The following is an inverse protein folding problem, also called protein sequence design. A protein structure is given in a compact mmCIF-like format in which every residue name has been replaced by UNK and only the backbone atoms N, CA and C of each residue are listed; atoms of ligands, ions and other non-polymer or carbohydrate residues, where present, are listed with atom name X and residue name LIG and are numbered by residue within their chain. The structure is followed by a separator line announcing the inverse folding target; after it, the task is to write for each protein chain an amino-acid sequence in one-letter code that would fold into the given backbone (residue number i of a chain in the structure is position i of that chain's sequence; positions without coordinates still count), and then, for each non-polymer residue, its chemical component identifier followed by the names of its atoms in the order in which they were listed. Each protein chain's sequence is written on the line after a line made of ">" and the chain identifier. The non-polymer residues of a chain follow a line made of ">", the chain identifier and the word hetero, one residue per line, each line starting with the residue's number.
data_IF_465017460730
#
_entry.id   IF_465017460730
#
_cell.length_a   1.000
_cell.length_b   1.000
_cell.length_c   1.000
_cell.angle_alpha   90.00
_cell.angle_beta   90.00
_cell.angle_gamma   90.00
#
_symmetry.space_group_name_H-M   'P 1'
#
loop_
_entity.id
_entity.type
_entity.pdbx_description
1 polymer ?
#
# COMPACT_ATOMS: atom_id res chain seq x y z
N UNK A 1 -4.78 6.65 -9.20
CA UNK A 1 -5.59 6.67 -8.68
C UNK A 1 -4.78 4.86 -8.44
N UNK A 2 -4.96 4.14 -9.32
CA UNK A 2 -4.80 2.57 -8.79
C UNK A 2 -3.13 2.16 -9.37
N UNK A 3 -2.48 3.23 -9.10
CA UNK A 3 -0.88 3.20 -9.47
C UNK A 3 -0.38 3.38 -8.28
N UNK A 4 1.02 3.14 -7.93
CA UNK A 4 1.96 3.37 -6.74
C UNK A 4 1.76 4.88 -6.24
N UNK A 5 2.34 5.64 -7.50
CA UNK A 5 2.00 7.28 -6.65
C UNK A 5 1.13 7.84 -6.31
N UNK A 6 -0.09 7.31 -6.40
CA UNK A 6 -0.95 7.72 -5.53
C UNK A 6 -0.60 7.71 -3.65
N UNK A 7 0.25 6.94 -2.95
CA UNK A 7 0.71 6.70 -2.31
C UNK A 7 1.58 8.45 -1.83
N UNK A 8 2.53 8.73 -2.61
CA UNK A 8 2.85 10.24 -2.89
C UNK A 8 1.90 11.22 -3.13
N UNK A 9 1.01 11.17 -3.40
CA UNK A 9 0.00 12.08 -3.84
C UNK A 9 -1.00 12.11 -3.26
N UNK A 10 -1.14 11.28 -2.12
CA UNK A 10 -2.01 11.46 -0.84
C UNK A 10 -0.94 11.44 0.26
N UNK A 11 0.34 11.57 0.27
CA UNK A 11 1.49 11.32 1.75
C UNK A 11 0.54 12.32 2.64
N UNK A 12 -0.26 13.85 2.49
CA UNK A 12 -0.63 14.59 3.49
C UNK A 12 -1.89 14.24 3.58
N UNK A 13 -2.18 13.05 3.71
CA UNK A 13 -4.05 12.80 4.60
C UNK A 13 -3.45 12.20 5.35
N UNK A 14 -4.00 11.66 6.02
CA UNK A 14 -4.01 11.44 7.64
C UNK A 14 -3.21 9.61 7.91
N UNK A 15 -4.09 8.93 6.65
CA UNK A 15 -3.73 8.12 6.39
C UNK A 15 -2.04 7.28 6.01
N UNK A 16 -1.69 9.14 5.73
CA UNK A 16 -0.32 9.10 4.73
C UNK A 16 0.81 8.82 5.71
N UNK A 17 2.03 8.60 5.45
CA UNK A 17 3.03 8.20 5.79
C UNK A 17 4.48 8.77 5.02
N UNK A 18 5.74 8.58 5.60
CA UNK A 18 6.85 9.54 5.09
C UNK A 18 6.84 8.93 3.49
N UNK A 19 6.47 9.36 2.65
CA UNK A 19 6.32 8.80 1.03
C UNK A 19 7.09 9.89 0.33
N UNK A 20 8.45 9.05 -0.58
CA UNK A 20 8.84 10.09 -1.60
C UNK A 20 8.16 9.38 -2.90
N UNK A 21 8.95 10.29 -3.73
CA UNK A 21 8.96 9.42 -5.56
C UNK A 21 9.98 9.81 -5.79
N UNK A 22 10.72 9.02 -6.97
CA UNK A 22 11.56 9.36 -7.56
C UNK A 22 11.35 8.68 -9.22
N UNK A 23 11.52 10.32 -9.73
CA UNK A 23 11.40 9.81 -11.15
C UNK A 23 12.41 10.02 -12.17
N UNK A 24 13.39 10.06 -12.19
CA UNK A 24 14.98 9.43 -12.44
C UNK A 24 15.75 8.72 -11.74
N UNK A 25 16.62 7.95 -12.30
CA UNK A 25 17.68 7.41 -11.48
C UNK A 25 18.96 8.26 -10.91
N UNK A 26 18.86 9.35 -11.03
CA UNK A 26 20.15 10.61 -10.51
C UNK A 26 19.36 11.09 -9.14
N UNK A 27 18.23 11.21 -9.41
CA UNK A 27 17.00 11.71 -9.01
C UNK A 27 16.88 10.21 -6.99
N UNK A 28 16.86 9.24 -7.78
CA UNK A 28 17.18 8.13 -6.69
C UNK A 28 18.38 7.97 -6.00
N UNK A 29 19.44 7.83 -6.59
CA UNK A 29 20.83 7.61 -6.05
C UNK A 29 21.23 9.39 -5.62
N UNK A 30 20.92 10.09 -5.58
CA UNK A 30 20.97 11.57 -5.12
C UNK A 30 20.38 11.24 -3.57
N UNK A 31 18.96 11.39 -3.49
CA UNK A 31 18.20 11.66 -2.18
C UNK A 31 18.03 9.93 -1.59
N UNK A 32 17.73 9.27 -2.10
CA UNK A 32 17.76 7.61 -1.33
C UNK A 32 18.36 7.76 -0.33
N UNK A 33 19.81 7.84 -0.38
CA UNK A 33 21.10 7.75 0.88
C UNK A 33 20.12 8.28 2.13
N UNK A 34 19.58 9.59 2.16
CA UNK A 34 19.28 10.12 3.77
C UNK A 34 18.23 9.52 4.33
N UNK A 35 17.06 9.53 3.41
CA UNK A 35 15.67 8.86 3.46
C UNK A 35 16.44 7.26 4.11
N UNK A 36 17.36 6.44 3.60
CA UNK A 36 17.33 5.22 4.22
C UNK A 36 17.93 5.54 5.14
N UNK A 37 19.24 6.39 5.82
CA UNK A 37 19.96 6.88 6.95
C UNK A 37 19.40 6.88 8.01
N UNK A 38 17.97 7.83 7.37
CA UNK A 38 17.28 8.33 9.07
C UNK A 38 16.39 7.03 9.49
N UNK A 39 15.66 6.33 8.29
CA UNK A 39 14.48 5.71 9.04
C UNK A 39 15.16 4.25 9.24
N UNK A 40 16.72 4.09 8.47
CA UNK A 40 17.30 2.79 8.40
C UNK A 40 16.23 1.70 7.79
N UNK A 41 15.13 2.14 7.60
CA UNK A 41 14.67 0.84 7.05
C UNK A 41 13.32 1.43 5.93
N UNK A 42 13.75 1.29 4.37
CA UNK A 42 12.65 1.81 3.46
C UNK A 42 11.69 0.57 2.49
N UNK A 43 10.74 0.58 2.27
CA UNK A 43 9.92 0.07 1.09
C UNK A 43 9.77 0.77 -0.17
N UNK A 44 11.04 0.06 -1.18
CA UNK A 44 10.40 0.85 -2.56
C UNK A 44 9.43 -0.01 -3.07
N UNK A 45 8.85 0.63 -3.96
CA UNK A 45 7.80 0.11 -4.86
C UNK A 45 7.60 0.81 -6.28
N UNK A 46 8.03 -0.45 -7.63
CA UNK A 46 7.85 0.17 -8.61
C UNK A 46 6.34 0.39 -8.97
N UNK A 47 6.67 1.31 -10.19
CA UNK A 47 5.32 2.03 -10.76
C UNK A 47 3.96 1.23 -10.88
N UNK A 48 4.05 0.75 -11.33
CA UNK A 48 3.15 -0.47 -11.69
C UNK A 48 3.41 -2.09 -11.74
N UNK A 49 2.85 -2.80 -10.49
CA UNK A 49 3.00 -4.18 -10.21
C UNK A 49 2.20 -5.12 -8.98
N UNK A 50 1.93 -6.29 -9.21
CA UNK A 50 1.02 -6.67 -8.78
C UNK A 50 1.89 -8.03 -7.80
N UNK A 51 0.89 -8.46 -6.42
CA UNK A 51 1.34 -9.57 -5.74
C UNK A 51 2.99 -9.38 -5.42
N UNK A 52 3.38 -8.98 -4.74
CA UNK A 52 4.84 -8.40 -4.28
C UNK A 52 5.55 -8.32 -5.44
N UNK A 53 5.53 -8.14 -6.80
CA UNK A 53 6.28 -8.25 -7.53
C UNK A 53 6.82 -6.59 -7.58
N UNK A 54 7.75 -6.23 -7.91
CA UNK A 54 8.32 -4.56 -7.79
C UNK A 54 8.18 -3.73 -6.67
N UNK A 55 8.28 -5.03 -5.16
CA UNK A 55 8.49 -4.42 -3.63
C UNK A 55 9.36 -4.80 -3.08
N UNK A 56 10.32 -3.69 -2.28
CA UNK A 56 11.45 -4.13 -1.98
C UNK A 56 11.26 -3.97 -0.84
N UNK A 57 11.83 -4.64 0.46
CA UNK A 57 12.12 -3.87 1.88
C UNK A 57 13.97 -3.82 1.54
N UNK A 58 14.20 -1.69 1.76
CA UNK A 58 16.01 -2.02 2.00
C UNK A 58 16.22 -1.90 3.76
N UNK A 59 17.09 -2.35 3.33
CA UNK A 59 17.81 -2.14 5.35
C UNK A 59 18.92 -1.67 5.19
N UNK A 60 19.41 -0.93 6.15
CA UNK A 60 20.94 0.10 6.07
C UNK A 60 21.48 -0.99 6.93
N UNK A 61 22.93 -1.47 6.06
CA UNK A 61 23.73 -1.79 6.91
C UNK A 61 24.64 -1.59 7.54
N UNK A 62 25.55 -0.54 6.26
CA UNK A 62 26.77 0.45 6.55
C UNK A 62 26.69 0.94 5.75
N UNK A 63 27.54 2.27 5.44
CA UNK A 63 27.84 3.42 4.65
C UNK A 63 27.97 2.85 3.08
N UNK A 64 28.43 1.58 2.52
CA UNK A 64 28.72 0.78 1.53
C UNK A 64 28.17 -0.49 1.03
N UNK A 65 26.84 -1.02 1.98
CA UNK A 65 25.98 -1.87 1.71
C UNK A 65 24.77 -1.83 2.23
N UNK A 66 23.78 -2.30 1.92
CA UNK A 66 22.39 -2.19 2.29
C UNK A 66 21.60 -3.78 1.75
N UNK A 67 20.97 -4.23 2.74
CA UNK A 67 20.36 -5.05 2.72
C UNK A 67 18.68 -5.37 1.69
N UNK A 68 18.71 -6.26 0.98
CA UNK A 68 17.67 -6.05 0.08
C UNK A 68 16.90 -7.57 0.07
N UNK A 69 15.65 -7.05 0.14
CA UNK A 69 14.11 -8.38 0.58
C UNK A 69 13.67 -8.09 -0.40
N UNK A 70 13.35 -8.88 -1.78
CA UNK A 70 12.09 -8.70 -2.98
C UNK A 70 10.80 -9.53 -2.28
N UNK A 71 9.67 -8.74 -1.99
CA UNK A 71 8.77 -8.98 -1.36
C UNK A 71 7.90 -10.42 -2.31
N UNK A 72 8.19 -10.55 -4.00
CA UNK A 72 7.83 -11.78 -4.46
C UNK A 72 8.22 -13.53 -3.92
N UNK A 73 7.25 -14.16 -4.16
CA UNK A 73 7.19 -15.50 -3.19
C UNK A 73 8.46 -16.08 -4.08
N UNK A 74 9.66 -17.24 -3.01
CA UNK A 74 10.51 -17.66 -3.16
C UNK A 74 11.65 -16.39 -3.33
N UNK A 75 12.15 -15.34 -2.79
CA UNK A 75 13.15 -14.49 -3.26
C UNK A 75 13.77 -14.92 -2.11
N UNK A 76 14.87 -14.35 -2.13
CA UNK A 76 15.65 -14.71 -0.99
C UNK A 76 16.37 -13.54 -0.98
N UNK A 77 16.77 -12.93 0.44
CA UNK A 77 17.70 -11.56 1.35
C UNK A 77 18.61 -11.72 0.39
N UNK A 78 19.45 -10.81 -0.18
CA UNK A 78 20.63 -10.31 -0.42
C UNK A 78 21.55 -9.46 0.63
N UNK A 79 22.70 -9.31 0.59
CA UNK A 79 23.55 -7.81 1.01
C UNK A 79 24.25 -7.71 0.06
N UNK A 80 23.83 -6.62 -0.67
CA UNK A 80 24.78 -5.71 -1.64
C UNK A 80 25.53 -4.68 -1.24
N UNK A 81 26.42 -4.67 -2.13
CA UNK A 81 27.46 -3.05 -2.50
C UNK A 81 25.95 -2.17 -2.53
N UNK A 82 26.70 -1.02 -2.03
CA UNK A 82 26.04 0.45 -2.84
C UNK A 82 25.71 0.48 -4.14
N UNK A 83 26.97 0.44 -4.96
CA UNK A 83 26.95 0.15 -6.64
C UNK A 83 25.61 -1.46 -7.01
N UNK A 84 26.00 -2.26 -6.46
CA UNK A 84 25.21 -3.17 -7.22
C UNK A 84 23.69 -3.03 -6.62
N UNK A 85 23.69 -2.44 -5.32
CA UNK A 85 22.27 -1.83 -5.39
C UNK A 85 21.54 -1.07 -6.59
N UNK A 86 22.08 0.16 -6.65
CA UNK A 86 21.64 0.52 -7.43
C UNK A 86 21.68 0.41 -9.08
N UNK A 87 22.78 -0.07 -9.03
CA UNK A 87 22.64 -1.09 -10.70
C UNK A 87 21.14 -2.12 -10.83
N UNK A 88 20.96 -2.53 -9.85
CA UNK A 88 19.63 -3.27 -9.62
C UNK A 88 18.72 -2.21 -9.87
N UNK A 89 18.15 -1.26 -9.35
CA UNK A 89 16.82 -0.61 -9.02
C UNK A 89 17.41 0.21 -10.42
N UNK A 90 18.45 0.69 -11.77
CA UNK A 90 18.49 1.16 -12.49
C UNK A 90 17.34 0.85 -13.86
N UNK A 91 16.66 0.08 -14.05
CA UNK A 91 15.84 -0.46 -14.95
C UNK A 91 14.71 -0.05 -14.34
N UNK A 92 13.84 0.35 -12.89
CA UNK A 92 12.79 0.79 -12.73
C UNK A 92 12.60 2.44 -13.27
N UNK A 93 13.38 3.09 -14.24
CA UNK A 93 13.64 4.42 -14.41
C UNK A 93 13.28 4.35 -16.10
N UNK A 94 13.17 3.05 -16.62
CA UNK A 94 13.08 2.75 -18.30
C UNK A 94 11.45 3.15 -18.57
N UNK A 95 11.77 3.62 -19.53
CA UNK A 95 10.25 3.70 -20.43
C UNK A 95 9.01 5.05 -19.32
N UNK A 96 9.55 5.54 -18.53
CA UNK A 96 8.29 6.28 -17.88
C UNK A 96 8.47 6.17 -16.47
N UNK A 97 9.20 4.93 -16.10
CA UNK A 97 9.56 3.98 -14.84
C UNK A 97 9.42 4.88 -13.84
N UNK A 98 8.88 4.92 -12.70
CA UNK A 98 9.31 5.24 -11.36
C UNK A 98 9.43 4.55 -10.23
N UNK A 99 9.86 4.98 -8.86
CA UNK A 99 9.88 4.28 -7.48
C UNK A 99 9.37 5.23 -6.44
N UNK A 100 8.34 4.84 -5.93
CA UNK A 100 8.04 4.92 -4.63
C UNK A 100 8.59 4.53 -3.56
N UNK A 101 9.04 4.97 -2.18
CA UNK A 101 9.62 4.81 -1.20
C UNK A 101 9.03 5.24 0.09
N UNK A 102 8.35 4.67 0.49
CA UNK A 102 7.99 4.27 2.15
C UNK A 102 8.38 4.15 2.86
N UNK A 103 8.27 4.56 4.20
CA UNK A 103 8.87 4.32 5.48
C UNK A 103 8.66 3.11 5.62
N UNK A 104 9.58 1.93 6.26
CA UNK A 104 9.15 0.62 6.76
C UNK A 104 8.07 0.88 8.10
N UNK A 105 6.64 0.55 7.89
CA UNK A 105 6.04 0.01 9.24
C UNK A 105 5.61 -1.00 9.79
N UNK A 106 6.59 -0.47 10.89
CA UNK A 106 7.10 -1.65 12.14
C UNK A 106 5.70 -2.29 12.64
N UNK A 107 4.54 -1.86 12.40
CA UNK A 107 3.50 -2.52 12.91
C UNK A 107 2.27 -3.47 12.34
N UNK A 108 3.04 -3.93 10.67
CA UNK A 108 2.92 -5.42 9.68
C UNK A 108 2.68 -6.61 10.70
N UNK A 109 3.04 -6.27 11.80
CA UNK A 109 2.51 -7.47 12.90
C UNK A 109 1.08 -7.48 13.32
N UNK A 110 0.67 -6.54 13.06
CA UNK A 110 -0.77 -6.16 13.76
C UNK A 110 -1.97 -6.47 12.50
N UNK A 111 -1.73 -7.47 11.26
CA UNK A 111 -1.54 -7.52 10.23
C UNK A 111 -2.14 -6.52 8.94
N UNK A 112 -2.99 -6.73 8.38
CA UNK A 112 -3.36 -5.53 7.15
C UNK A 112 -5.13 -5.82 7.42
N UNK A 113 -5.41 -4.80 7.31
CA UNK A 113 -6.87 -4.54 6.45
C UNK A 113 -7.22 -3.98 5.13
N UNK A 114 -7.68 -4.63 4.20
CA UNK A 114 -8.32 -4.17 2.99
C UNK A 114 -9.56 -3.55 3.16
N UNK A 115 -10.18 -2.14 2.87
CA UNK A 115 -11.17 -1.95 3.11
C UNK A 115 -11.59 -2.17 1.63
N UNK A 116 -12.54 -2.66 1.47
CA UNK A 116 -13.61 -2.77 -0.34
C UNK A 116 -14.66 -1.50 -0.45
N UNK A 117 -14.44 -0.53 -1.62
CA UNK A 117 -15.34 0.15 -1.61
C UNK A 117 -15.83 0.11 -3.47
N UNK A 118 -17.48 0.45 -3.35
CA UNK A 118 -17.66 0.67 -4.69
C UNK A 118 -18.21 2.19 -4.73
N UNK A 119 -18.28 2.54 -5.96
CA UNK A 119 -18.19 4.23 -5.94
C UNK A 119 -17.39 5.01 -4.95
N UNK A 120 -18.25 5.23 -3.84
CA UNK A 120 -17.81 6.10 -2.65
C UNK A 120 -18.50 5.48 -1.40
N UNK A 121 -18.72 4.43 -1.73
CA UNK A 121 -19.03 3.69 -0.45
C UNK A 121 -18.64 2.15 0.18
N UNK A 122 -18.51 1.87 1.62
CA UNK A 122 -17.33 0.58 1.79
C UNK A 122 -18.26 -0.27 1.33
N UNK A 123 -17.72 -1.32 1.33
CA UNK A 123 -18.67 -2.44 0.71
C UNK A 123 -18.56 -3.83 1.18
N UNK A 124 -17.41 -3.91 1.92
CA UNK A 124 -16.85 -4.53 3.16
C UNK A 124 -15.25 -4.36 3.72
N UNK A 125 -14.66 -5.67 4.00
CA UNK A 125 -13.16 -5.47 5.14
C UNK A 125 -12.57 -7.25 4.55
N UNK A 126 -11.49 -7.17 4.02
CA UNK A 126 -10.52 -8.39 4.39
C UNK A 126 -9.38 -8.28 5.24
N UNK A 127 -9.43 -8.98 6.26
CA UNK A 127 -7.83 -9.08 7.36
C UNK A 127 -7.19 -9.97 7.23
N UNK A 128 -5.86 -9.81 7.38
CA UNK A 128 -5.44 -10.50 6.87
C UNK A 128 -3.85 -10.55 7.61
N UNK A 129 -3.20 -11.73 8.04
CA UNK A 129 -2.01 -11.26 9.06
C UNK A 129 -0.99 -11.38 7.92
N UNK A 130 0.31 -10.13 8.25
CA UNK A 130 0.97 -9.96 7.36
C UNK A 130 2.61 -10.68 7.44
N UNK A 131 2.76 -11.94 7.28
CA UNK A 131 3.52 -12.64 7.91
C UNK A 131 4.78 -12.96 6.78
N UNK A 132 4.47 -12.29 5.56
CA UNK A 132 5.51 -11.88 4.14
C UNK A 132 6.76 -10.87 4.37
N UNK A 133 7.13 -10.15 4.90
CA UNK A 133 8.50 -9.88 5.52
C UNK A 133 8.67 -9.52 6.22
N UNK A 134 8.70 -10.50 7.35
CA UNK A 134 8.88 -10.48 8.45
C UNK A 134 9.76 -12.25 8.71
N UNK A 135 10.76 -12.26 8.87
CA UNK A 135 11.77 -13.56 9.05
C UNK A 135 11.25 -13.80 10.56
N UNK A 136 10.55 -15.10 10.45
CA UNK A 136 10.55 -15.95 11.76
C UNK A 136 11.56 -17.25 12.06
N UNK A 137 12.39 -17.15 12.24
CA UNK A 137 13.67 -18.20 12.30
C UNK A 137 14.26 -18.53 10.95
N UNK A 138 14.66 -17.43 10.03
CA UNK A 138 15.66 -17.85 9.30
C UNK A 138 14.12 -17.93 7.88
N UNK A 139 12.82 -18.17 8.32
CA UNK A 139 12.08 -18.21 7.40
C UNK A 139 10.82 -17.64 6.89
N UNK A 140 11.08 -16.77 5.68
CA UNK A 140 9.61 -16.01 5.48
C UNK A 140 8.55 -16.41 4.59
N UNK A 141 7.42 -16.52 5.75
CA UNK A 141 5.93 -17.30 5.58
C UNK A 141 5.27 -16.33 4.38
N UNK A 142 4.62 -17.34 3.53
CA UNK A 142 3.00 -17.05 2.79
C UNK A 142 1.95 -16.17 3.96
N UNK A 143 1.77 -14.94 3.51
CA UNK A 143 0.58 -14.17 4.13
C UNK A 143 -0.63 -15.57 4.19
N UNK A 144 -1.22 -14.64 5.26
CA UNK A 144 -2.02 -15.91 6.22
C UNK A 144 -3.04 -15.85 5.31
N UNK A 145 -4.19 -16.82 5.74
CA UNK A 145 -5.91 -16.42 5.34
C UNK A 145 -6.03 -15.34 5.56
N UNK A 146 -7.11 -14.63 4.31
CA UNK A 146 -7.26 -13.33 4.11
C UNK A 146 -9.38 -13.84 5.30
N UNK A 147 -9.67 -13.20 5.97
CA UNK A 147 -10.79 -13.40 6.36
C UNK A 147 -11.60 -12.02 5.68
N UNK A 148 -13.03 -12.73 5.63
CA UNK A 148 -13.94 -11.41 4.85
C UNK A 148 -14.87 -11.39 5.68
N UNK A 149 -15.27 -9.64 5.88
CA UNK A 149 -16.40 -9.37 6.51
C UNK A 149 -17.15 -8.24 5.70
N UNK A 150 -18.60 -7.82 6.48
CA UNK A 150 -19.29 -7.30 5.47
C UNK A 150 -18.66 -5.59 6.37
N UNK A 151 -19.63 -4.45 5.31
CA UNK A 151 -19.56 -3.27 5.98
C UNK A 151 -20.50 -2.99 7.21
N UNK A 152 -20.70 -3.74 7.76
CA UNK A 152 -21.45 -3.90 9.12
C UNK A 152 -20.71 -4.13 10.02
N UNK A 153 -19.15 -4.63 9.69
CA UNK A 153 -18.11 -5.34 10.83
C UNK A 153 -18.15 -4.40 11.92
N UNK A 154 -17.83 -4.52 13.00
CA UNK A 154 -17.86 -3.70 14.40
C UNK A 154 -16.21 -2.97 14.69
N UNK A 155 -15.71 -4.25 14.08
CA UNK A 155 -14.29 -3.93 14.01
C UNK A 155 -13.78 -2.86 13.18
N UNK A 156 -13.99 -2.72 12.66
CA UNK A 156 -13.65 -1.59 10.91
C UNK A 156 -14.85 -0.57 11.21
N UNK A 157 -15.48 -0.66 11.87
CA UNK A 157 -16.83 0.57 11.84
C UNK A 157 -15.98 2.18 11.80
N UNK A 158 -14.91 2.35 12.24
CA UNK A 158 -14.26 3.49 12.06
C UNK A 158 -13.83 3.64 11.26
N UNK A 159 -12.97 2.44 10.59
CA UNK A 159 -12.55 2.71 9.46
C UNK A 159 -13.69 2.66 8.36
N UNK A 160 -14.62 2.20 8.33
CA UNK A 160 -16.10 2.76 7.44
C UNK A 160 -15.98 4.19 7.72
N UNK A 161 -16.34 4.80 8.75
CA UNK A 161 -16.54 6.15 8.55
C UNK A 161 -15.82 7.26 8.29
N UNK A 162 -14.71 6.84 8.69
CA UNK A 162 -13.28 8.20 8.14
C UNK A 162 -13.44 7.76 6.70
N UNK A 163 -13.49 6.01 5.84
CA UNK A 163 -13.18 6.33 4.81
C UNK A 163 -14.23 7.32 4.35
N UNK A 164 -15.40 7.16 4.32
CA UNK A 164 -16.79 7.48 3.30
C UNK A 164 -17.10 9.34 3.87
N UNK A 165 -16.79 9.53 4.81
CA UNK A 165 -17.03 11.43 5.23
C UNK A 165 -15.89 12.15 5.45
N UNK A 166 -14.14 11.49 5.13
CA UNK A 166 -13.22 12.26 5.27
C UNK A 166 -12.76 12.20 4.11
N UNK A 167 -11.53 10.50 4.07
CA UNK A 167 -10.62 10.31 3.07
C UNK A 167 -11.12 10.18 1.74
N UNK A 168 -12.28 9.50 1.41
CA UNK A 168 -12.94 9.27 -0.19
C UNK A 168 -13.16 10.79 -0.62
N UNK A 169 -13.50 11.73 0.00
CA UNK A 169 -14.01 12.97 -0.72
C UNK A 169 -12.70 13.43 -0.53
N UNK A 170 -11.83 13.67 0.58
CA UNK A 170 -10.41 14.58 0.23
C UNK A 170 -9.56 13.89 -0.85
N UNK A 171 -9.60 12.25 -1.39
CA UNK A 171 -9.06 11.87 -2.12
C UNK A 171 -9.35 11.93 -2.94
N UNK A 172 -10.79 12.31 -3.95
CA UNK A 172 -11.45 13.07 -4.78
C UNK A 172 -10.93 14.39 -5.10
N UNK A 173 -11.04 15.14 -4.43
CA UNK A 173 -10.25 16.42 -4.25
C UNK A 173 -8.81 16.35 -5.05
N UNK A 174 -7.57 15.67 -4.41
CA UNK A 174 -6.63 15.61 -4.26
C UNK A 174 -6.15 14.71 -6.10
N UNK A 175 -6.88 13.93 -6.43
CA UNK A 175 -6.96 13.31 -7.81
C UNK A 175 -7.44 13.94 -8.69
N UNK A 176 -8.54 15.16 -8.42
CA UNK A 176 -9.07 15.58 -9.40
C UNK A 176 -10.40 14.70 -9.79
N UNK A 177 -11.11 13.08 -8.74
CA UNK A 177 -11.89 12.63 -9.25
C UNK A 177 -13.07 12.72 -9.44
N UNK A 178 -14.13 12.98 -9.87
CA UNK A 178 -15.65 13.29 -9.78
C UNK A 178 -16.07 11.71 -9.39
N UNK A 179 -17.17 11.81 -9.02
CA UNK A 179 -18.16 10.56 -8.16
C UNK A 179 -18.38 9.68 -9.18
N UNK A 180 -19.03 10.24 -10.57
CA UNK A 180 -19.46 9.41 -11.79
C UNK A 180 -17.74 8.30 -12.35
N UNK A 181 -16.85 9.39 -12.54
CA UNK A 181 -15.31 7.86 -12.62
C UNK A 181 -14.58 7.07 -11.21
N UNK A 182 -15.39 7.81 -10.14
CA UNK A 182 -15.07 6.52 -9.38
C UNK A 182 -14.81 5.00 -9.45
N UNK A 183 -14.34 4.16 -9.20
CA UNK A 183 -14.23 2.53 -10.08
C UNK A 183 -15.04 2.24 -9.26
N UNK A 184 -16.26 0.95 -9.98
CA UNK A 184 -17.56 0.30 -9.67
C UNK A 184 -16.60 -0.56 -8.74
N UNK A 185 -15.62 -1.34 -8.60
CA UNK A 185 -15.11 -1.94 -7.25
C UNK A 185 -13.98 -1.61 -6.87
N UNK A 186 -13.05 -0.97 -6.22
CA UNK A 186 -12.02 -0.92 -5.50
C UNK A 186 -11.50 -1.37 -3.91
N UNK A 187 -9.79 -1.35 -3.69
CA UNK A 187 -9.82 -1.25 -2.74
C UNK A 187 -8.62 -0.57 -2.09
N UNK A 188 -8.44 -0.60 -0.68
CA UNK A 188 -7.61 0.18 0.20
C UNK A 188 -7.05 -0.54 1.03
N UNK A 189 -5.56 -0.74 1.02
CA UNK A 189 -5.05 -1.75 2.22
C UNK A 189 -4.24 -1.04 2.95
N UNK A 190 -4.73 -0.98 4.88
CA UNK A 190 -3.99 -0.14 5.40
C UNK A 190 -3.01 -1.21 6.34
N UNK A 191 -1.75 -0.42 6.84
CA UNK A 191 -1.22 -1.27 8.43
C UNK A 191 -2.24 -0.76 9.26
N UNK A 192 -2.31 -1.44 10.21
CA UNK A 192 -2.72 -1.32 11.25
C UNK A 192 -2.42 -0.70 12.45
N UNK A 193 -1.41 0.14 12.64
CA UNK A 193 -0.67 1.11 13.76
C UNK A 193 -1.00 0.90 15.13
N UNK A 194 -2.05 1.11 15.33
CA UNK A 194 -2.99 1.40 16.98
C UNK A 194 -4.04 0.42 17.18
N UNK A 195 -3.90 -0.89 17.09
CA UNK A 195 -5.50 -1.23 17.21
C UNK A 195 -6.46 -1.19 18.07
N UNK A 196 -5.81 -0.50 19.07
CA UNK A 196 -6.73 -0.04 20.36
C UNK A 196 -7.05 1.64 20.31
N UNK A 197 -6.50 2.34 19.40
CA UNK A 197 -6.91 3.49 19.56
C UNK A 197 -8.50 3.67 19.16
N UNK A 198 -8.77 4.39 19.73
CA UNK A 198 -9.96 5.42 19.28
C UNK A 198 -10.05 6.02 18.15
N UNK A 199 -9.08 6.29 18.02
CA UNK A 199 -8.65 7.97 16.27
C UNK A 199 -8.29 7.11 15.23
N UNK A 200 -9.27 6.87 14.40
CA UNK A 200 -9.07 6.27 13.23
C UNK A 200 -8.21 6.83 12.21
N UNK A 201 -7.75 8.39 12.74
CA UNK A 201 -6.79 8.96 11.86
C UNK A 201 -5.97 8.39 12.22
N UNK A 202 -5.00 8.24 13.04
CA UNK A 202 -3.76 7.30 13.70
C UNK A 202 -3.89 6.01 13.79
N UNK A 203 -4.92 5.28 13.10
CA UNK A 203 -4.85 4.06 13.39
C UNK A 203 -4.47 3.14 12.29
N UNK A 204 -4.69 3.98 10.85
CA UNK A 204 -4.53 2.88 9.69
C UNK A 204 -3.33 3.84 9.00
N UNK A 205 -2.67 3.30 8.28
CA UNK A 205 -1.62 3.40 7.47
C UNK A 205 -1.99 3.13 6.24
N UNK A 206 -2.00 3.95 4.94
CA UNK A 206 -2.15 3.62 3.51
C UNK A 206 -1.00 2.85 2.98
N UNK A 207 -1.27 1.60 2.42
CA UNK A 207 0.00 0.69 1.71
C UNK A 207 -0.38 0.41 0.13
N UNK A 208 -1.54 0.59 -0.05
CA UNK A 208 -1.55 0.28 -1.69
C UNK A 208 -3.33 0.50 -1.84
N UNK A 209 -3.86 1.37 -3.34
CA UNK A 209 -4.75 1.14 -3.48
C UNK A 209 -4.98 0.05 -4.73
N UNK A 210 -6.26 -0.71 -4.79
CA UNK A 210 -6.00 -1.66 -6.13
C UNK A 210 -7.34 -1.61 -6.59
N UNK A 211 -7.91 -0.43 -8.01
CA UNK A 211 -8.90 -0.03 -9.39
C UNK A 211 -9.58 -0.80 -9.82
N UNK A 212 -8.19 -2.05 -10.37
CA UNK A 212 -8.82 -3.02 -11.37
C UNK A 212 -8.06 -4.56 -10.81
N UNK A 213 -9.29 -5.26 -11.64
CA UNK A 213 -9.08 -6.92 -11.25
C UNK A 213 -9.20 -6.62 -9.60
N UNK A 214 -9.92 -6.20 -9.28
CA UNK A 214 -9.96 -6.60 -7.21
C UNK A 214 -10.77 -7.77 -7.16
N UNK A 215 -9.96 -8.54 -6.66
CA UNK A 215 -10.53 -10.18 -6.33
C UNK A 215 -9.55 -10.90 -5.17
N UNK A 216 -10.05 -11.32 -4.08
CA UNK A 216 -10.91 -11.53 -4.14
C UNK A 216 -11.90 -10.30 -3.34
N UNK A 217 -12.89 -10.42 -3.20
CA UNK A 217 -14.03 -9.28 -2.51
C UNK A 217 -14.82 -10.43 -1.47
N UNK A 218 -15.58 -9.92 -0.03
CA UNK A 218 -16.30 -9.99 0.40
C UNK A 218 -17.57 -10.19 -0.35
N UNK A 219 -18.75 -11.15 -0.41
CA UNK A 219 -19.79 -10.98 -0.91
C UNK A 219 -21.19 -9.88 -0.83
N UNK A 220 -20.94 -9.26 -0.04
CA UNK A 220 -21.86 -8.13 0.57
C UNK A 220 -21.34 -7.39 -0.09
N UNK A 221 -19.79 -7.32 -0.94
CA UNK A 221 -19.99 -6.15 -2.20
C UNK A 221 -20.83 -6.10 -3.41
N UNK A 222 -21.07 -7.14 -3.34
CA UNK A 222 -22.18 -7.75 -4.68
C UNK A 222 -23.20 -6.43 -4.90
N UNK A 223 -23.82 -6.63 -3.58
CA UNK A 223 -25.48 -5.45 -3.60
C UNK A 223 -24.57 -4.04 -4.15
N UNK A 224 -23.61 -3.34 -3.56
CA UNK A 224 -23.20 -1.98 -3.63
C UNK A 224 -22.54 -2.07 -4.89
N UNK A 225 -21.91 -3.10 -5.84
CA UNK A 225 -21.20 -3.13 -6.91
C UNK A 225 -22.73 -3.17 -8.25
N UNK A 226 -23.84 -3.74 -7.87
CA UNK A 226 -24.93 -3.68 -8.66
C UNK A 226 -25.76 -2.31 -8.66
N UNK A 227 -25.61 -1.86 -7.38
CA UNK A 227 -26.26 -0.23 -7.16
C UNK A 227 -25.52 0.68 -7.97
N UNK A 228 -24.35 0.74 -7.55
CA UNK A 228 -23.07 1.50 -8.44
C UNK A 228 -23.23 1.47 -9.73
N UNK A 229 -23.37 0.13 -10.62
CA UNK A 229 -23.74 -0.23 -12.07
C UNK A 229 -25.12 0.58 -12.28
N UNK A 230 -25.93 -0.15 -11.37
CA UNK A 230 -27.39 0.94 -11.93
C UNK A 230 -27.34 2.07 -12.23
N UNK A 231 -26.57 2.74 -10.68
CA UNK A 231 -26.88 4.67 -10.93
C UNK A 231 -25.79 4.73 -12.03
N UNK A 232 -25.64 4.33 -12.83
CA UNK A 232 -24.50 4.99 -14.07
C UNK A 232 -25.05 4.88 -15.29
N UNK A 233 -25.93 3.40 -15.84
CA UNK A 233 -27.12 3.33 -16.75
C UNK A 233 -28.20 3.89 -16.85
N UNK A 234 -28.80 4.94 -16.12
CA UNK A 234 -29.55 5.91 -16.13
C UNK A 234 -29.57 6.90 -16.26
#
# INVERSE_FOLDING_TARGET
>A
MGTKDVLYKTKDMDWGGDTKMYTSYEDFTSRFPESLQTSKTRVLKQYRGNGGNGVYKIEYVSTTKVKVTHAATGSQEKVLSKNDFYNEFKPFFMNEGLLIDQEWNKNTVNGMVRCYLSGTKVAGFGYQEINALYELNGKYSSPGKRYYYTENCGLFSDLKEIMENKWVPQLQNNLSISKSIMPVIWDADFFINEANSKAADKKYELCEINVSCVSPFPPSAVKFIIDEVRSRIK
#
